data_IF_612046654934
#
_entry.id   IF_612046654934
#
_cell.length_a   1.000
_cell.length_b   1.000
_cell.length_c   1.000
_cell.angle_alpha   90.00
_cell.angle_beta   90.00
_cell.angle_gamma   90.00
#
_symmetry.space_group_name_H-M   'P 1'
#
loop_
_entity.id
_entity.type
_entity.pdbx_description
1 polymer ?
#
# COMPACT_ATOMS: atom_id res chain seq x y z
N UNK A 1 39.04 9.92 -0.29
CA UNK A 1 38.65 9.44 -1.37
C UNK A 1 37.62 8.03 -1.57
N UNK A 2 37.98 7.21 -0.78
CA UNK A 2 37.52 5.78 -0.29
C UNK A 2 35.90 5.99 -0.05
N UNK A 3 35.41 6.94 0.93
CA UNK A 3 34.28 7.36 1.24
C UNK A 3 33.36 8.18 0.05
N UNK A 4 34.48 8.96 -0.24
CA UNK A 4 33.59 9.87 -1.65
C UNK A 4 32.91 9.31 -2.78
N UNK A 5 33.67 8.20 -2.98
CA UNK A 5 33.80 7.08 -3.86
C UNK A 5 32.33 6.08 -3.59
N UNK A 6 32.35 5.75 -2.76
CA UNK A 6 31.40 4.43 -1.64
C UNK A 6 29.84 5.64 -1.73
N UNK A 7 30.15 7.18 -1.11
CA UNK A 7 28.90 7.57 -1.47
C UNK A 7 28.32 8.05 -2.79
N UNK A 8 29.06 8.11 -3.57
CA UNK A 8 28.41 8.26 -5.26
C UNK A 8 27.57 7.18 -5.53
N UNK A 9 28.52 5.93 -5.39
CA UNK A 9 27.99 4.88 -6.11
C UNK A 9 26.71 4.06 -5.10
N UNK A 10 26.80 4.54 -3.57
CA UNK A 10 25.55 4.23 -3.09
C UNK A 10 24.09 5.21 -3.68
N UNK A 11 24.56 6.60 -3.93
CA UNK A 11 23.49 7.33 -4.25
C UNK A 11 23.01 7.09 -5.80
N UNK A 12 23.82 6.65 -6.94
CA UNK A 12 23.56 5.65 -7.98
C UNK A 12 22.06 4.74 -8.34
N UNK A 13 23.30 3.72 -6.96
CA UNK A 13 21.99 2.88 -6.89
C UNK A 13 21.20 2.95 -6.39
N UNK A 14 20.63 3.88 -5.29
CA UNK A 14 19.55 4.69 -4.42
C UNK A 14 18.66 5.19 -5.76
N UNK A 15 19.02 6.34 -6.70
CA UNK A 15 18.51 6.60 -7.63
C UNK A 15 18.15 5.13 -8.64
N UNK A 16 18.77 4.52 -8.90
CA UNK A 16 17.97 3.58 -9.94
C UNK A 16 16.92 2.61 -9.27
N UNK A 17 17.42 1.94 -7.48
CA UNK A 17 16.13 1.15 -6.98
C UNK A 17 14.93 2.06 -7.01
N UNK A 18 14.84 3.71 -6.19
CA UNK A 18 13.41 4.25 -6.49
C UNK A 18 12.92 4.54 -7.76
N UNK A 19 13.29 4.63 -8.35
CA UNK A 19 13.39 4.84 -9.98
C UNK A 19 12.71 3.51 -10.19
N UNK A 20 13.60 2.29 -10.03
CA UNK A 20 12.56 1.24 -10.68
C UNK A 20 11.27 0.72 -10.02
N UNK A 21 11.17 1.11 -8.38
CA UNK A 21 10.07 1.00 -7.23
C UNK A 21 8.92 1.68 -8.27
N UNK A 22 9.06 2.71 -8.45
CA UNK A 22 8.29 4.10 -9.16
C UNK A 22 7.64 3.27 -10.86
N UNK A 23 8.44 2.95 -11.14
CA UNK A 23 8.40 2.58 -12.52
C UNK A 23 7.44 1.12 -12.66
N UNK A 24 7.61 0.89 -11.77
CA UNK A 24 6.92 -0.86 -10.96
C UNK A 24 5.20 -0.74 -10.60
N UNK A 25 5.33 0.49 -9.30
CA UNK A 25 4.06 0.93 -8.72
C UNK A 25 3.73 2.66 -9.67
N UNK A 26 3.43 2.96 -10.39
CA UNK A 26 3.16 4.25 -10.82
C UNK A 26 2.42 4.76 -10.17
N UNK A 27 1.36 4.18 -9.70
CA UNK A 27 0.76 4.91 -8.69
C UNK A 27 1.30 5.37 -7.22
N UNK A 28 2.25 5.12 -7.04
CA UNK A 28 3.38 5.73 -5.61
C UNK A 28 3.80 7.00 -6.21
N UNK A 29 4.22 6.69 -7.68
CA UNK A 29 4.99 7.89 -8.09
C UNK A 29 4.44 9.26 -7.98
N UNK A 30 2.99 8.90 -8.74
CA UNK A 30 1.61 9.92 -8.50
C UNK A 30 1.71 10.28 -7.15
N UNK A 31 1.41 9.52 -6.52
CA UNK A 31 1.40 9.90 -4.72
C UNK A 31 2.09 11.38 -4.42
N UNK A 32 3.40 10.99 -4.85
CA UNK A 32 4.33 11.97 -3.83
C UNK A 32 4.59 12.80 -4.81
N UNK A 33 3.50 12.99 -6.12
CA UNK A 33 3.78 14.15 -7.22
C UNK A 33 4.94 14.21 -8.37
N UNK A 34 5.19 12.90 -8.71
CA UNK A 34 5.61 12.23 -9.80
C UNK A 34 4.81 12.14 -11.07
N UNK A 35 4.52 13.25 -11.79
CA UNK A 35 3.16 13.59 -12.65
C UNK A 35 3.18 12.81 -13.91
N UNK A 36 4.95 11.94 -14.06
CA UNK A 36 5.16 11.56 -15.15
C UNK A 36 4.57 10.13 -15.43
N UNK A 37 3.83 9.65 -14.02
CA UNK A 37 3.08 8.55 -13.30
C UNK A 37 1.98 8.18 -13.88
N UNK A 38 1.10 9.87 -13.77
CA UNK A 38 -0.36 9.64 -13.87
C UNK A 38 -0.80 8.77 -14.74
N UNK A 39 -2.38 8.48 -14.30
CA UNK A 39 -2.61 7.83 -15.35
C UNK A 39 -2.15 6.45 -15.45
N UNK A 40 -1.67 5.81 -14.64
CA UNK A 40 -0.75 4.33 -14.89
C UNK A 40 -1.17 3.66 -13.53
N UNK A 41 -1.60 2.31 -13.95
CA UNK A 41 -1.75 1.59 -12.92
C UNK A 41 -0.48 0.26 -13.11
N UNK A 42 0.04 -0.27 -12.25
CA UNK A 42 0.92 -1.16 -12.26
C UNK A 42 0.40 -2.44 -12.89
N UNK A 43 1.08 -2.91 -13.54
CA UNK A 43 1.01 -4.40 -14.22
C UNK A 43 1.46 -5.80 -13.64
N UNK A 44 0.54 -6.44 -12.85
CA UNK A 44 1.16 -7.39 -11.67
C UNK A 44 0.58 -8.83 -12.30
N UNK A 45 1.00 -8.83 -13.75
CA UNK A 45 1.38 -9.82 -14.67
C UNK A 45 2.03 -10.79 -14.01
N UNK A 46 2.16 -11.92 -14.20
CA UNK A 46 2.85 -12.86 -13.76
C UNK A 46 4.68 -12.68 -14.27
N UNK A 47 4.75 -11.96 -15.33
CA UNK A 47 5.75 -11.45 -15.97
C UNK A 47 6.44 -10.77 -15.37
N UNK A 48 5.52 -10.03 -15.11
CA UNK A 48 6.45 -8.50 -14.58
C UNK A 48 7.25 -8.20 -12.89
N UNK A 49 6.14 -9.41 -12.01
CA UNK A 49 6.24 -9.64 -11.00
C UNK A 49 7.60 -10.57 -10.72
N UNK A 50 7.60 -11.55 -11.50
CA UNK A 50 9.08 -12.32 -11.25
C UNK A 50 10.08 -11.52 -12.06
N UNK A 51 9.87 -10.38 -12.93
CA UNK A 51 10.90 -9.37 -13.36
C UNK A 51 11.35 -8.41 -11.88
N UNK A 52 10.34 -7.54 -11.21
CA UNK A 52 10.52 -6.97 -10.34
C UNK A 52 11.12 -7.83 -9.04
N UNK A 53 10.75 -9.23 -9.10
CA UNK A 53 11.29 -9.79 -7.97
C UNK A 53 13.04 -9.96 -8.34
N UNK A 54 13.47 -10.12 -9.39
CA UNK A 54 14.43 -10.68 -10.03
C UNK A 54 15.02 -8.77 -9.98
N UNK A 55 14.67 -7.67 -9.75
CA UNK A 55 15.62 -6.55 -9.42
C UNK A 55 15.59 -6.38 -8.11
N UNK A 56 14.80 -6.88 -7.53
CA UNK A 56 14.94 -6.95 -5.99
C UNK A 56 15.94 -7.71 -5.28
N UNK A 57 16.15 -8.81 -5.78
CA UNK A 57 17.39 -9.54 -5.69
C UNK A 57 18.49 -8.79 -6.30
N UNK A 58 18.65 -9.04 -7.23
CA UNK A 58 19.91 -7.73 -7.84
C UNK A 58 20.41 -6.88 -6.91
N UNK A 59 19.55 -5.85 -6.80
CA UNK A 59 19.03 -4.65 -6.28
C UNK A 59 20.24 -5.15 -4.68
N UNK A 60 19.74 -5.43 -4.34
CA UNK A 60 20.27 -6.48 -2.63
C UNK A 60 21.83 -7.27 -2.75
N UNK A 61 21.91 -7.59 -3.81
CA UNK A 61 23.23 -8.07 -3.95
C UNK A 61 23.94 -6.75 -4.29
N UNK A 62 23.86 -5.87 -5.43
CA UNK A 62 24.48 -4.58 -5.45
C UNK A 62 24.42 -3.86 -4.22
N UNK A 63 23.51 -3.67 -3.57
CA UNK A 63 24.02 -2.87 -2.27
C UNK A 63 24.77 -3.38 -0.92
N UNK A 64 24.87 -4.90 -0.84
CA UNK A 64 25.54 -5.67 0.07
C UNK A 64 27.00 -5.38 -0.60
N UNK A 65 27.78 -5.42 -1.70
CA UNK A 65 28.84 -5.41 -2.43
C UNK A 65 29.40 -3.95 -2.11
N UNK A 66 28.52 -3.06 -1.38
CA UNK A 66 29.38 -1.63 -1.21
C UNK A 66 29.78 -1.50 0.31
N UNK A 67 31.21 -1.09 1.05
CA UNK A 67 31.56 -0.99 2.11
C UNK A 67 31.05 0.09 2.90
N UNK A 68 29.60 -0.57 3.81
CA UNK A 68 28.82 0.43 4.24
C UNK A 68 29.66 1.04 5.67
N UNK A 69 30.53 0.52 6.18
CA UNK A 69 30.97 1.10 7.21
C UNK A 69 32.02 2.20 6.68
N UNK A 70 32.22 2.05 5.64
CA UNK A 70 32.87 3.89 4.69
C UNK A 70 32.51 4.85 4.48
N UNK A 71 30.72 4.69 4.73
CA UNK A 71 29.86 5.34 4.90
C UNK A 71 29.73 6.49 6.24
N UNK A 72 29.59 8.13 5.71
CA UNK A 72 29.34 8.40 7.11
C UNK A 72 27.74 8.08 7.92
N UNK A 73 27.52 8.75 9.14
CA UNK A 73 25.94 8.02 9.85
C UNK A 73 24.88 8.01 9.03
N UNK A 74 24.80 9.18 8.07
CA UNK A 74 23.69 9.73 7.46
C UNK A 74 23.46 8.37 6.24
N UNK A 75 24.82 8.06 6.01
CA UNK A 75 24.76 7.28 4.50
C UNK A 75 24.80 6.06 5.34
N UNK A 76 25.31 5.28 6.39
CA UNK A 76 24.75 4.46 6.98
C UNK A 76 23.39 4.04 7.26
N UNK A 77 23.24 4.94 7.75
CA UNK A 77 21.23 5.09 7.77
C UNK A 77 20.43 5.10 6.79
N UNK A 78 21.01 5.71 5.60
CA UNK A 78 20.43 5.76 4.34
C UNK A 78 20.26 4.37 3.84
N UNK A 79 21.64 3.57 3.90
CA UNK A 79 22.16 2.27 3.52
C UNK A 79 20.72 0.96 4.24
N UNK A 80 20.78 0.94 5.37
CA UNK A 80 20.11 0.69 6.04
C UNK A 80 18.75 0.65 5.96
N UNK A 81 18.26 1.33 5.56
CA UNK A 81 17.03 1.60 4.73
C UNK A 81 16.65 1.20 3.85
N UNK A 82 17.48 1.47 2.93
CA UNK A 82 17.53 1.02 1.37
C UNK A 82 17.54 -0.80 1.74
N UNK A 83 18.43 -1.35 2.56
CA UNK A 83 18.08 -2.54 2.77
C UNK A 83 16.81 -3.10 3.42
N UNK A 84 16.48 -2.49 4.23
CA UNK A 84 15.08 -2.90 4.89
C UNK A 84 13.86 -2.72 3.40
N UNK A 85 13.90 -1.46 2.93
CA UNK A 85 12.73 -1.70 1.87
C UNK A 85 12.48 -2.79 0.66
N UNK A 86 13.96 -2.81 0.10
CA UNK A 86 14.35 -3.73 -0.58
C UNK A 86 13.81 -5.49 -0.21
N UNK A 87 14.22 -5.80 1.69
CA UNK A 87 13.93 -7.29 2.05
C UNK A 87 12.26 -7.41 2.34
N UNK A 88 11.62 -6.01 2.60
CA UNK A 88 9.93 -5.81 3.09
C UNK A 88 9.34 -5.98 1.30
N UNK A 89 9.56 -5.48 0.47
CA UNK A 89 9.57 -5.48 -0.66
C UNK A 89 9.39 -7.21 -1.36
N UNK A 90 10.57 -8.14 -1.00
CA UNK A 90 10.81 -9.59 -1.19
C UNK A 90 9.90 -9.84 -0.02
N UNK A 91 10.02 -10.04 0.51
CA UNK A 91 9.04 -10.17 1.94
C UNK A 91 7.47 -10.57 1.44
N UNK A 92 7.21 -9.56 0.68
CA UNK A 92 6.13 -9.64 0.57
C UNK A 92 5.23 -10.44 -0.71
N UNK A 93 6.56 -10.10 -1.88
CA UNK A 93 6.55 -11.21 -2.63
C UNK A 93 6.50 -12.82 -2.52
N UNK A 94 7.03 -13.56 -1.71
CA UNK A 94 7.66 -14.92 -1.60
C UNK A 94 7.20 -15.30 -0.11
N UNK A 95 6.79 -14.33 0.50
CA UNK A 95 6.30 -15.09 2.11
C UNK A 95 5.17 -14.72 2.11
N UNK A 96 4.31 -13.68 2.21
CA UNK A 96 2.83 -12.82 2.56
C UNK A 96 2.14 -12.64 1.47
N UNK A 97 2.96 -12.96 0.11
CA UNK A 97 1.72 -13.25 -0.95
C UNK A 97 0.42 -12.66 -0.94
N UNK A 98 0.15 -11.26 -1.00
CA UNK A 98 -0.53 -10.39 -1.38
C UNK A 98 -1.74 -11.13 -2.16
N UNK A 99 -0.51 -10.77 -3.28
CA UNK A 99 -1.18 -11.36 -4.55
C UNK A 99 -2.41 -12.23 -4.96
N UNK A 100 -2.04 -13.15 -4.50
CA UNK A 100 -2.64 -14.79 -3.93
C UNK A 100 -3.65 -14.86 -2.92
N UNK A 101 -3.73 -14.04 -1.90
CA UNK A 101 -4.12 -14.29 -0.64
C UNK A 101 -5.22 -12.90 -0.03
N UNK A 102 -4.99 -11.73 -0.26
CA UNK A 102 -5.76 -10.90 0.36
C UNK A 102 -6.08 -9.33 -0.93
N UNK A 103 -6.99 -10.06 -1.71
CA UNK A 103 -7.08 -8.44 -2.98
C UNK A 103 -7.35 -7.84 -2.30
N UNK A 104 -8.06 -6.85 -1.05
CA UNK A 104 -7.88 -5.80 -0.66
C UNK A 104 -6.76 -4.61 -0.54
N UNK A 105 -5.47 -5.37 -0.98
CA UNK A 105 -4.25 -4.78 -0.42
C UNK A 105 -3.78 -4.44 -1.99
N UNK A 106 -4.53 -4.56 -3.35
CA UNK A 106 -4.30 -3.56 -4.34
C UNK A 106 -5.30 -2.98 -4.88
N UNK A 107 -6.69 -2.75 -3.76
CA UNK A 107 -8.25 -1.97 -3.92
C UNK A 107 -7.21 -0.46 -4.47
N UNK A 108 -6.20 -0.13 -3.37
CA UNK A 108 -5.59 1.40 -3.41
C UNK A 108 -5.13 2.20 -4.69
N UNK A 109 -4.85 0.71 -5.82
CA UNK A 109 -4.51 0.89 -7.19
C UNK A 109 -5.38 1.71 -7.76
N UNK A 110 -6.31 1.06 -7.38
CA UNK A 110 -7.96 1.81 -8.07
C UNK A 110 -8.20 3.21 -8.02
N UNK A 111 -7.74 3.49 -6.90
CA UNK A 111 -7.83 5.29 -6.00
C UNK A 111 -7.71 5.98 -7.31
N UNK A 112 -8.43 6.49 -7.94
CA UNK A 112 -8.34 7.70 -8.83
C UNK A 112 -8.53 9.19 -7.75
N UNK A 113 -8.82 9.25 -6.98
CA UNK A 113 -9.24 10.54 -5.77
C UNK A 113 -8.13 11.60 -6.18
N UNK A 114 -7.14 11.08 -6.25
CA UNK A 114 -6.43 11.96 -6.40
C UNK A 114 -6.26 12.93 -7.09
N UNK A 115 -6.81 12.48 -8.46
CA UNK A 115 -6.46 13.14 -10.13
C UNK A 115 -8.07 14.32 -9.04
N UNK A 116 -9.19 14.37 -8.85
CA UNK A 116 -10.15 14.53 -8.52
C UNK A 116 -9.89 16.09 -7.41
N UNK A 117 -9.39 15.72 -6.36
CA UNK A 117 -9.24 16.47 -5.33
C UNK A 117 -7.78 17.52 -4.91
N UNK A 118 -7.07 17.33 -5.58
CA UNK A 118 -5.68 17.91 -5.78
C UNK A 118 -5.32 18.79 -6.74
N UNK A 119 -5.15 20.03 -6.81
CA UNK A 119 -4.97 21.17 -7.82
C UNK A 119 -3.79 21.26 -7.92
N UNK A 120 -3.17 20.43 -9.00
CA UNK A 120 -1.37 21.09 -9.61
C UNK A 120 -1.88 20.80 -11.00
N UNK A 121 -2.82 20.83 -11.48
CA UNK A 121 -2.84 20.81 -13.04
C UNK A 121 -4.37 21.18 -13.44
N UNK A 122 -4.31 21.52 -14.58
CA UNK A 122 -5.86 21.99 -15.17
C UNK A 122 -6.52 20.99 -14.81
N UNK A 123 -8.05 21.64 -14.46
CA UNK A 123 -8.87 19.94 -14.45
C UNK A 123 -9.11 19.20 -15.35
N UNK A 124 -9.12 19.41 -16.74
CA UNK A 124 -8.93 18.48 -17.80
C UNK A 124 -7.76 17.45 -17.95
N UNK A 125 -6.64 18.24 -17.56
CA UNK A 125 -5.22 17.51 -17.82
C UNK A 125 -5.26 16.09 -16.68
N UNK A 126 -6.06 16.48 -15.66
CA UNK A 126 -6.10 15.89 -14.48
C UNK A 126 -7.23 14.62 -14.57
N UNK A 127 -8.22 14.98 -15.21
CA UNK A 127 -9.59 14.50 -15.87
C UNK A 127 -9.36 12.85 -16.94
N UNK A 128 -7.91 13.62 -18.09
CA UNK A 128 -7.50 12.84 -18.96
C UNK A 128 -6.72 11.73 -18.20
N UNK A 129 -5.97 11.94 -17.01
CA UNK A 129 -5.54 11.10 -16.43
C UNK A 129 -6.01 10.05 -15.23
N UNK A 130 -7.04 10.35 -14.56
CA UNK A 130 -8.12 9.47 -14.17
C UNK A 130 -8.66 8.65 -15.27
N UNK A 131 -8.81 9.38 -16.62
CA UNK A 131 -9.80 8.34 -17.70
C UNK A 131 -8.56 7.01 -17.94
N UNK A 132 -7.78 7.46 -18.09
CA UNK A 132 -6.06 6.98 -18.44
C UNK A 132 -6.04 5.26 -17.42
N UNK A 133 -6.49 5.58 -16.13
CA UNK A 133 -6.24 5.32 -15.15
C UNK A 133 -7.34 4.32 -14.88
N UNK A 134 -8.58 4.76 -14.91
CA UNK A 134 -9.92 3.72 -14.98
C UNK A 134 -10.33 2.80 -16.53
N UNK A 135 -9.21 3.25 -17.27
CA UNK A 135 -9.25 2.46 -18.45
C UNK A 135 -9.28 1.34 -18.44
N UNK A 136 -7.30 1.28 -18.02
CA UNK A 136 -6.79 0.16 -17.41
C UNK A 136 -7.44 -1.30 -16.33
N UNK A 137 -8.68 -0.50 -15.45
CA UNK A 137 -9.14 -1.20 -14.89
C UNK A 137 -9.42 -2.50 -14.64
N UNK A 138 -10.36 -2.45 -15.84
CA UNK A 138 -10.84 -4.18 -16.41
C UNK A 138 -9.63 -5.14 -16.46
N UNK A 139 -8.25 -4.38 -17.45
CA UNK A 139 -7.60 -5.84 -17.34
C UNK A 139 -6.52 -5.71 -16.31
N UNK A 140 -6.66 -4.89 -15.34
CA UNK A 140 -5.97 -5.37 -13.85
C UNK A 140 -6.88 -5.90 -12.90
N UNK A 141 -8.04 -5.44 -13.36
CA UNK A 141 -9.38 -7.04 -12.27
C UNK A 141 -9.00 -7.97 -12.60
N UNK A 142 -9.06 -8.07 -14.00
CA UNK A 142 -9.15 -9.57 -14.74
C UNK A 142 -7.18 -10.14 -14.46
N UNK A 143 -5.99 -9.49 -14.47
CA UNK A 143 -4.90 -9.98 -13.92
C UNK A 143 -4.68 -10.44 -12.49
N UNK A 144 -5.61 -9.46 -11.59
CA UNK A 144 -5.89 -9.77 -10.10
C UNK A 144 -6.73 -10.75 -10.39
N UNK A 145 -7.95 -11.44 -10.67
CA UNK A 145 -8.45 -12.64 -10.56
C UNK A 145 -7.69 -13.90 -10.65
N UNK A 146 -7.02 -13.68 -11.74
CA UNK A 146 -6.15 -14.69 -12.15
C UNK A 146 -4.83 -15.36 -10.87
N UNK A 147 -5.19 -14.43 -10.45
CA UNK A 147 -3.76 -14.42 -9.65
C UNK A 147 -4.24 -15.00 -7.93
N UNK A 148 -5.13 -14.76 -7.64
CA UNK A 148 -5.83 -15.12 -6.71
C UNK A 148 -6.20 -16.66 -6.44
N UNK A 149 -5.70 -16.93 -5.33
CA UNK A 149 -6.67 -18.30 -4.73
C UNK A 149 -7.79 -18.35 -4.44
N UNK A 150 -8.35 -20.22 -5.46
CA UNK A 150 -9.51 -20.10 -5.47
C UNK A 150 -10.24 -20.13 -4.07
N UNK A 151 -9.76 -20.57 -2.82
CA UNK A 151 -10.38 -20.16 -1.52
C UNK A 151 -9.03 -19.25 -0.87
N UNK A 152 -10.16 -18.61 -0.32
CA UNK A 152 -9.65 -16.99 0.75
C UNK A 152 -10.33 -17.37 2.03
N UNK A 153 -10.03 -16.51 2.75
CA UNK A 153 -10.57 -16.47 4.21
C UNK A 153 -12.29 -15.59 4.02
N UNK A 154 -13.38 -16.09 4.63
CA UNK A 154 -14.42 -15.29 4.63
C UNK A 154 -14.30 -13.69 4.89
N UNK A 155 -13.88 -13.22 6.17
CA UNK A 155 -13.44 -12.25 6.38
C UNK A 155 -12.05 -11.23 5.95
N UNK A 156 -11.33 -11.84 4.75
CA UNK A 156 -10.91 -11.23 3.59
C UNK A 156 -11.42 -11.15 2.63
N UNK A 157 -12.54 -11.84 2.27
CA UNK A 157 -13.37 -11.71 1.09
C UNK A 157 -14.71 -11.15 1.42
N UNK A 158 -14.87 -10.39 2.38
CA UNK A 158 -16.03 -9.48 3.05
C UNK A 158 -15.47 -8.09 3.17
N UNK A 159 -14.39 -7.99 3.38
CA UNK A 159 -13.41 -6.41 3.58
C UNK A 159 -13.58 -6.20 2.24
N UNK A 160 -12.93 -6.86 1.11
CA UNK A 160 -12.41 -7.19 -0.09
C UNK A 160 -14.08 -6.39 -0.73
N UNK A 161 -15.25 -6.96 -0.90
CA UNK A 161 -16.21 -7.11 -1.24
C UNK A 161 -16.90 -5.26 -1.40
N UNK A 162 -16.69 -5.44 0.41
CA UNK A 162 -16.65 -4.14 0.46
C UNK A 162 -16.36 -2.96 -0.06
N UNK A 163 -15.15 -3.01 -0.06
CA UNK A 163 -14.01 -2.08 -0.51
C UNK A 163 -13.80 -1.85 -2.01
N UNK A 164 -14.14 -3.01 -2.92
CA UNK A 164 -14.55 -2.66 -4.54
C UNK A 164 -15.62 -2.35 -4.80
N UNK A 165 -17.07 -2.57 -4.23
CA UNK A 165 -18.17 -2.37 -4.49
C UNK A 165 -18.54 -0.77 -3.66
N UNK A 166 -17.60 -0.29 -2.73
CA UNK A 166 -17.76 1.21 -2.10
C UNK A 166 -16.95 1.81 -3.91
N UNK A 167 -15.78 1.11 -4.23
CA UNK A 167 -15.09 1.78 -5.59
C UNK A 167 -15.73 2.17 -6.72
N UNK A 168 -16.57 0.91 -6.77
CA UNK A 168 -17.33 1.18 -7.89
C UNK A 168 -18.93 2.70 -8.27
N UNK A 169 -19.13 2.18 -6.73
CA UNK A 169 -20.18 3.25 -6.22
C UNK A 169 -19.49 4.66 -6.60
N UNK A 170 -18.00 4.34 -6.09
CA UNK A 170 -17.80 6.05 -6.12
C UNK A 170 -17.00 6.93 -7.51
N UNK A 171 -17.11 6.18 -8.40
CA UNK A 171 -16.50 5.68 -10.13
C UNK A 171 -17.87 6.03 -10.72
N UNK A 172 -19.07 5.56 -10.18
CA UNK A 172 -20.44 6.21 -11.16
C UNK A 172 -21.25 7.33 -9.99
N UNK A 173 -21.10 7.85 -8.75
CA UNK A 173 -21.40 8.74 -7.90
C UNK A 173 -20.89 9.98 -7.85
N UNK A 174 -19.86 9.38 -7.27
CA UNK A 174 -19.10 10.30 -6.30
C UNK A 174 -18.32 11.38 -7.28
N UNK A 175 -17.74 10.40 -8.84
CA UNK A 175 -16.98 11.01 -10.07
C UNK A 175 -17.68 11.54 -10.67
N UNK A 176 -19.60 11.25 -10.98
CA UNK A 176 -20.00 12.15 -12.12
C UNK A 176 -20.14 13.57 -11.74
N UNK A 177 -19.92 13.94 -10.54
CA UNK A 177 -19.83 15.56 -10.04
C UNK A 177 -18.25 16.09 -10.13
N UNK A 178 -17.17 14.99 -10.07
CA UNK A 178 -15.90 15.82 -10.55
C UNK A 178 -15.31 16.36 -12.03
N UNK A 179 -16.33 16.37 -12.90
CA UNK A 179 -16.11 16.98 -14.18
C UNK A 179 -17.45 18.17 -14.42
N UNK A 180 -17.13 18.58 -12.85
CA UNK A 180 -18.42 19.98 -13.18
C UNK A 180 -17.47 21.11 -13.31
N UNK A 181 -17.52 22.33 -14.27
CA UNK A 181 -16.42 22.76 -15.11
C UNK A 181 -15.90 22.74 -16.26
N UNK A 182 -15.81 21.44 -16.39
CA UNK A 182 -15.33 21.07 -17.91
C UNK A 182 -16.13 21.68 -19.04
N UNK A 183 -16.09 22.22 -19.92
CA UNK A 183 -16.94 22.05 -20.88
C UNK A 183 -16.01 21.53 -22.80
N UNK A 184 -15.54 20.69 -22.83
CA UNK A 184 -14.81 20.04 -23.87
C UNK A 184 -15.62 19.02 -23.78
N UNK A 185 -16.29 18.53 -24.38
CA UNK A 185 -17.34 17.05 -24.67
C UNK A 185 -16.85 16.13 -25.04
N UNK A 186 -15.78 16.13 -25.70
CA UNK A 186 -14.80 14.89 -25.73
C UNK A 186 -13.96 14.70 -24.48
N UNK A 187 -13.52 15.30 -23.48
CA UNK A 187 -13.02 14.99 -22.20
C UNK A 187 -13.83 14.47 -21.46
N UNK A 188 -15.08 14.92 -21.36
CA UNK A 188 -16.25 14.46 -20.38
C UNK A 188 -16.47 12.97 -20.88
N UNK A 189 -16.97 12.77 -22.29
CA UNK A 189 -17.86 11.96 -22.80
C UNK A 189 -16.58 10.54 -23.08
N UNK A 190 -15.10 10.79 -22.73
CA UNK A 190 -14.08 9.89 -22.33
C UNK A 190 -14.11 9.64 -21.05
N UNK A 191 -14.48 10.67 -20.49
CA UNK A 191 -14.44 9.93 -18.72
C UNK A 191 -15.62 9.26 -18.19
N UNK A 192 -16.77 9.72 -18.74
CA UNK A 192 -18.05 9.39 -18.28
C UNK A 192 -17.91 7.56 -19.23
N UNK A 193 -17.95 7.35 -20.18
CA UNK A 193 -17.23 5.79 -20.50
C UNK A 193 -16.41 4.74 -20.12
N UNK A 194 -15.39 5.99 -19.43
CA UNK A 194 -14.40 5.15 -18.37
C UNK A 194 -14.80 4.81 -17.05
N UNK A 195 -15.08 6.00 -16.34
CA UNK A 195 -16.01 5.51 -14.98
C UNK A 195 -16.91 4.27 -14.99
N UNK A 196 -17.67 4.71 -16.32
CA UNK A 196 -18.64 3.38 -16.04
C UNK A 196 -18.39 1.79 -16.54
N UNK A 197 -17.14 1.74 -17.29
CA UNK A 197 -16.47 0.62 -18.03
C UNK A 197 -15.94 0.01 -16.41
N UNK A 198 -15.47 1.08 -16.06
CA UNK A 198 -14.22 0.28 -14.73
C UNK A 198 -15.25 0.02 -13.96
N UNK A 199 -16.37 0.98 -13.36
CA UNK A 199 -17.22 0.54 -12.20
C UNK A 199 -18.39 -1.05 -12.68
N UNK A 200 -18.39 -1.07 -13.75
CA UNK A 200 -18.93 -2.21 -14.61
C UNK A 200 -17.91 -3.78 -14.28
N UNK A 201 -16.53 -3.12 -14.69
CA UNK A 201 -15.38 -4.44 -13.40
C UNK A 201 -15.56 -4.37 -12.53
N UNK A 202 -15.33 -3.45 -12.22
CA UNK A 202 -15.71 -3.65 -10.43
C UNK A 202 -16.18 -4.71 -9.98
N UNK A 203 -17.63 -4.57 -10.67
CA UNK A 203 -19.20 -5.11 -10.11
C UNK A 203 -19.21 -6.81 -10.30
N UNK A 204 -18.24 -7.38 -11.53
CA UNK A 204 -17.75 -8.39 -12.15
C UNK A 204 -16.82 -9.17 -11.13
N UNK A 205 -15.88 -8.16 -10.72
CA UNK A 205 -14.89 -8.94 -9.77
C UNK A 205 -15.65 -8.94 -8.38
N UNK A 206 -16.05 -8.05 -7.67
CA UNK A 206 -16.89 -8.86 -6.72
C UNK A 206 -17.73 -9.85 -6.72
N UNK A 207 -18.76 -10.02 -7.80
CA UNK A 207 -19.31 -11.30 -7.85
C UNK A 207 -18.45 -12.36 -7.96
N UNK A 208 -17.23 -12.32 -8.31
CA UNK A 208 -16.49 -13.70 -8.70
C UNK A 208 -15.80 -14.18 -7.20
N UNK A 209 -14.95 -12.61 -6.68
CA UNK A 209 -14.38 -12.85 -5.41
C UNK A 209 -15.31 -13.19 -4.02
N UNK A 210 -16.88 -12.86 -4.58
CA UNK A 210 -17.45 -13.29 -3.12
C UNK A 210 -18.03 -15.12 -2.84
N UNK A 211 -17.67 -15.99 -4.12
CA UNK A 211 -17.71 -17.08 -4.87
C UNK A 211 -16.15 -18.11 -3.89
N UNK A 212 -15.12 -17.14 -2.97
CA UNK A 212 -13.55 -17.68 -3.15
C UNK A 212 -14.02 -17.37 -1.57
N UNK A 213 -14.89 -17.47 -0.83
CA UNK A 213 -15.17 -17.05 0.84
C UNK A 213 -15.72 -18.26 1.28
N UNK A 214 -15.98 -18.92 0.13
CA UNK A 214 -16.91 -20.72 0.91
C UNK A 214 -15.45 -21.76 0.95
N UNK A 215 -15.30 -22.26 2.57
CA UNK A 215 -14.60 -23.19 2.98
C UNK A 215 -12.89 -22.71 2.22
N UNK A 216 -12.62 -21.48 2.61
CA UNK A 216 -11.47 -20.85 2.77
C UNK A 216 -10.71 -21.05 4.49
N UNK A 217 -9.71 -20.74 4.65
CA UNK A 217 -8.70 -20.59 6.14
C UNK A 217 -10.14 -19.54 7.11
N UNK A 218 -10.09 -19.82 8.36
CA UNK A 218 -10.64 -19.19 9.29
C UNK A 218 -9.93 -18.08 9.29
N UNK A 219 -10.44 -17.16 10.20
CA UNK A 219 -9.70 -15.83 10.65
C UNK A 219 -9.23 -15.11 9.68
N UNK A 220 -8.01 -14.25 9.93
CA UNK A 220 -7.16 -13.21 9.76
C UNK A 220 -5.66 -13.31 9.84
N UNK A 221 -5.15 -14.12 10.71
CA UNK A 221 -3.77 -14.02 11.36
C UNK A 221 -3.22 -14.68 10.56
N UNK A 222 -2.42 -14.41 10.18
CA UNK A 222 -0.84 -14.68 9.17
C UNK A 222 -0.32 -15.61 10.28
N UNK A 223 -0.24 -15.91 11.35
CA UNK A 223 0.74 -16.51 11.89
C UNK A 223 1.89 -16.15 12.12
N UNK A 224 2.87 -16.94 13.51
CA UNK A 224 3.92 -15.98 14.02
C UNK A 224 5.26 -15.83 13.06
N UNK A 225 5.35 -17.14 12.10
CA UNK A 225 6.66 -16.86 10.97
C UNK A 225 6.67 -15.75 10.48
N UNK A 226 5.33 -15.62 9.57
CA UNK A 226 5.02 -14.08 8.45
C UNK A 226 4.79 -12.96 9.66
N UNK A 227 4.37 -13.15 10.59
CA UNK A 227 4.54 -12.16 11.50
C UNK A 227 6.28 -11.15 12.11
N UNK A 228 6.49 -12.44 12.71
CA UNK A 228 8.05 -12.48 12.58
C UNK A 228 8.87 -11.72 11.61
N UNK A 229 8.57 -11.73 10.53
CA UNK A 229 9.32 -11.50 9.05
C UNK A 229 8.89 -10.28 8.65
N UNK A 230 7.43 -9.47 8.67
CA UNK A 230 7.05 -8.61 8.51
C UNK A 230 7.69 -7.63 9.77
N UNK A 231 8.03 -8.36 10.88
CA UNK A 231 8.32 -6.97 11.87
C UNK A 231 9.79 -7.07 11.51
N UNK A 232 10.43 -7.75 10.97
CA UNK A 232 12.40 -8.11 11.26
C UNK A 232 12.27 -7.05 9.62
N UNK A 233 11.49 -7.22 8.80
CA UNK A 233 11.66 -6.25 7.31
C UNK A 233 10.84 -5.27 7.26
N UNK A 234 9.91 -4.68 7.93
CA UNK A 234 8.48 -3.50 7.83
C UNK A 234 9.62 -2.50 9.18
N UNK A 235 9.89 -2.98 10.38
CA UNK A 235 10.41 -2.18 11.74
C UNK A 235 11.74 -2.61 11.92
N UNK A 236 12.45 -3.75 11.15
CA UNK A 236 14.01 -3.77 11.75
C UNK A 236 14.15 -4.51 12.95
N UNK A 237 12.87 -5.15 13.82
CA UNK A 237 12.41 -5.49 14.59
C UNK A 237 13.31 -7.29 14.89
N UNK A 238 14.34 -7.92 15.26
CA UNK A 238 14.35 -8.97 15.35
C UNK A 238 14.88 -9.89 16.60
N UNK A 239 13.71 -9.10 17.43
CA UNK A 239 13.44 -9.67 18.49
C UNK A 239 12.25 -10.90 18.72
N UNK A 240 11.93 -11.70 19.85
CA UNK A 240 11.78 -12.67 19.60
C UNK A 240 9.78 -11.84 19.75
N UNK A 241 8.90 -12.41 19.28
CA UNK A 241 7.29 -12.18 19.51
C UNK A 241 6.82 -12.40 20.99
N UNK A 242 7.77 -13.19 22.01
CA UNK A 242 7.40 -13.01 23.48
C UNK A 242 7.98 -12.06 24.07
N UNK A 243 8.88 -11.61 23.23
CA UNK A 243 9.57 -10.24 24.20
C UNK A 243 8.97 -8.80 23.88
N UNK A 244 8.98 -8.59 22.42
CA UNK A 244 7.90 -7.64 21.69
C UNK A 244 6.81 -7.89 22.97
N UNK A 245 6.02 -8.85 23.05
CA UNK A 245 4.52 -9.08 23.38
C UNK A 245 4.93 -8.50 25.04
N UNK A 246 5.84 -8.86 25.97
CA UNK A 246 6.30 -8.71 27.23
C UNK A 246 6.44 -6.87 27.43
N UNK A 247 7.68 -6.62 26.48
CA UNK A 247 7.54 -5.16 26.32
C UNK A 247 6.66 -4.46 26.54
N UNK A 248 5.52 -4.45 25.28
CA UNK A 248 4.43 -4.07 25.05
C UNK A 248 3.07 -4.12 26.54
N UNK A 249 3.61 -4.96 27.13
CA UNK A 249 1.83 -5.29 28.16
C UNK A 249 2.43 -4.56 29.17
N UNK A 250 4.00 -4.43 29.70
CA UNK A 250 4.41 -3.72 30.61
C UNK A 250 4.12 -2.51 30.30
N UNK A 251 4.33 -1.94 29.31
CA UNK A 251 4.14 -0.16 28.70
C UNK A 251 3.14 0.30 28.58
N UNK A 252 1.73 -0.79 28.57
CA UNK A 252 0.64 -0.63 28.53
C UNK A 252 0.29 -0.48 30.17
N UNK A 253 0.73 -1.28 31.02
CA UNK A 253 0.24 -1.68 32.54
C UNK A 253 1.04 -0.77 32.90
N UNK A 254 2.16 0.34 32.79
CA UNK A 254 2.84 1.30 33.17
C UNK A 254 1.84 2.62 32.94
N UNK A 255 1.59 2.90 31.53
CA UNK A 255 0.38 3.72 30.93
C UNK A 255 -0.75 4.08 31.65
N UNK A 256 -1.55 2.53 31.79
CA UNK A 256 -2.69 2.72 32.48
C UNK A 256 -2.59 2.98 33.80
N UNK A 257 -1.80 2.74 35.06
CA UNK A 257 -1.74 3.12 36.22
C UNK A 257 -1.08 4.97 36.36
N UNK A 258 -0.26 5.47 35.03
CA UNK A 258 -0.26 6.71 35.03
C UNK A 258 -1.45 7.61 34.60
N UNK A 259 -2.36 7.20 33.74
CA UNK A 259 -3.86 7.75 33.49
C UNK A 259 -4.36 8.03 34.96
N UNK A 260 -4.55 6.39 35.34
CA UNK A 260 -5.70 6.66 36.76
C UNK A 260 -4.73 7.51 37.63
N UNK A 261 -3.26 7.62 38.36
CA UNK A 261 -2.88 8.63 38.99
C UNK A 261 -3.23 9.93 38.75
N UNK A 262 -3.15 10.11 37.17
CA UNK A 262 -3.71 11.58 36.69
C UNK A 262 -5.08 11.91 37.00
N UNK A 263 -6.13 10.80 36.71
CA UNK A 263 -7.28 11.11 37.04
C UNK A 263 -7.69 11.52 38.33
N UNK A 264 -7.33 10.55 39.30
CA UNK A 264 -7.02 10.95 40.76
C UNK A 264 -7.01 12.12 41.25
N UNK A 265 -5.91 12.49 40.83
CA UNK A 265 -5.41 14.35 41.28
C UNK A 265 -6.54 14.65 40.89
N UNK A 266 -6.99 14.99 39.09
CA UNK A 266 -8.15 15.77 38.30
C UNK A 266 -9.40 16.15 39.37
N UNK A 267 -9.83 15.02 38.98
CA UNK A 267 -11.29 14.42 40.22
C UNK A 267 -11.02 12.90 40.94
N UNK A 268 -11.10 13.67 41.37
CA UNK A 268 -11.24 12.19 42.85
C UNK A 268 -12.38 11.66 43.02
N UNK A 269 -12.61 10.23 42.71
CA UNK A 269 -13.69 9.54 42.81
C UNK A 269 -15.00 9.11 41.95
N UNK A 270 -14.45 9.97 40.69
CA UNK A 270 -14.69 9.22 39.03
C UNK A 270 -13.43 8.64 38.53
N UNK A 271 -14.46 7.83 37.69
CA UNK A 271 -13.32 6.78 36.95
C UNK A 271 -12.46 7.85 35.33
N UNK A 272 -11.82 6.77 35.52
CA UNK A 272 -10.90 7.41 33.69
C UNK A 272 -11.67 7.57 33.03
N UNK A 273 -12.72 6.08 32.57
CA UNK A 273 -13.49 6.98 31.24
C UNK A 273 -14.71 7.66 31.51
N UNK A 274 -15.39 8.31 32.29
CA UNK A 274 -15.89 9.55 32.68
C UNK A 274 -15.62 10.76 33.02
N UNK A 275 -13.35 10.34 33.17
CA UNK A 275 -13.19 11.66 32.78
C UNK A 275 -12.98 12.27 31.16
N UNK A 276 -12.27 10.94 30.42
CA UNK A 276 -12.13 10.83 29.11
C UNK A 276 -13.85 11.28 28.54
N UNK A 277 -15.03 10.91 28.51
CA UNK A 277 -16.20 11.40 28.26
C UNK A 277 -16.40 12.64 28.21
N UNK A 278 -16.17 13.49 29.29
CA UNK A 278 -16.06 14.70 29.27
C UNK A 278 -15.63 15.71 28.78
N UNK A 279 -13.92 14.91 28.25
CA UNK A 279 -13.02 15.83 27.34
C UNK A 279 -13.32 15.51 25.94
N UNK A 280 -13.30 14.70 25.30
CA UNK A 280 -13.87 14.25 24.15
C UNK A 280 -13.77 12.71 23.83
#
# INVERSE_FOLDING_TARGET
MVQQQTDELFQQLSQKLIKEHWDFYPTAGSRIGKHEYDGRLPDLSPSQNARREGELRRGLTELRRLDADSLDDTGRLSYRMMELFLRRELFIFNDLKPLENNPMRHSGYLNVSGYIRRDYAPLEDRLRSATSAMRQAPEFLDVLDRALSDKLSCHVVDMSVESYSGMARFYRVDLADAAKGVTDSEILGEFDRARESAAAALDRFVERLKRRGTGGPDGFAIGPELYSGMLATGEGLNASLSQIAAIGQANLEDNLDRIKAVAQSMAPGRTVTEIVEEIG
#
